data_IF_456244033635
#
_entry.id   IF_456244033635
#
_cell.length_a   1.000
_cell.length_b   1.000
_cell.length_c   1.000
_cell.angle_alpha   90.00
_cell.angle_beta   90.00
_cell.angle_gamma   90.00
#
_symmetry.space_group_name_H-M   'P 1'
#
loop_
_entity.id
_entity.type
_entity.pdbx_description
1 polymer ?
#
# COMPACT_ATOMS: atom_id res chain seq x y z
N UNK A 1 9.48 -15.83 -17.00
CA UNK A 1 7.68 -16.11 -17.25
C UNK A 1 7.10 -16.05 -15.31
N UNK A 2 7.90 -16.94 -14.78
CA UNK A 2 7.73 -17.51 -12.97
C UNK A 2 7.02 -15.56 -12.48
N UNK A 3 8.09 -14.82 -12.42
CA UNK A 3 7.74 -13.28 -11.57
C UNK A 3 6.95 -12.33 -11.81
N UNK A 4 6.68 -12.15 -13.03
CA UNK A 4 5.26 -11.59 -13.74
C UNK A 4 3.92 -11.94 -13.38
N UNK A 5 3.83 -12.88 -13.10
CA UNK A 5 2.47 -13.76 -12.75
C UNK A 5 1.94 -13.58 -11.18
N UNK A 6 3.49 -13.62 -10.09
CA UNK A 6 3.25 -12.94 -9.14
C UNK A 6 3.30 -11.75 -8.60
N UNK A 7 3.99 -10.91 -9.87
CA UNK A 7 3.06 -9.23 -9.65
C UNK A 7 1.66 -9.53 -9.94
N UNK A 8 1.56 -9.59 -10.93
CA UNK A 8 -0.13 -9.95 -11.32
C UNK A 8 -1.01 -10.37 -10.48
N UNK A 9 -0.54 -11.20 -9.62
CA UNK A 9 -1.43 -12.09 -8.91
C UNK A 9 -1.44 -11.07 -7.28
N UNK A 10 -0.73 -10.55 -6.94
CA UNK A 10 -0.14 -9.69 -5.61
C UNK A 10 -1.02 -8.02 -6.17
N UNK A 11 -0.95 -7.89 -7.30
CA UNK A 11 -1.75 -6.94 -7.50
C UNK A 11 -3.27 -6.78 -7.42
N UNK A 12 -3.30 -7.61 -8.72
CA UNK A 12 -4.78 -7.49 -9.16
C UNK A 12 -5.88 -8.43 -8.06
N UNK A 13 -5.41 -9.23 -7.73
CA UNK A 13 -6.32 -10.17 -6.64
C UNK A 13 -6.90 -9.29 -5.63
N UNK A 14 -5.83 -8.90 -4.67
CA UNK A 14 -6.58 -8.17 -3.93
C UNK A 14 -7.75 -6.90 -4.31
N UNK A 15 -7.11 -6.24 -5.25
CA UNK A 15 -7.79 -5.43 -6.05
C UNK A 15 -9.17 -5.83 -6.46
N UNK A 16 -9.60 -6.54 -7.02
CA UNK A 16 -10.58 -7.41 -7.58
C UNK A 16 -11.82 -7.82 -6.54
N UNK A 17 -10.54 -8.25 -5.52
CA UNK A 17 -11.81 -8.80 -4.44
C UNK A 17 -12.29 -7.88 -3.48
N UNK A 18 -11.45 -7.18 -3.31
CA UNK A 18 -11.97 -5.75 -2.94
C UNK A 18 -12.53 -4.71 -3.20
N UNK A 19 -12.85 -4.53 -4.90
CA UNK A 19 -13.46 -4.21 -5.50
C UNK A 19 -15.12 -4.91 -5.81
N UNK A 20 -14.85 -6.17 -5.66
CA UNK A 20 -16.47 -6.77 -5.47
C UNK A 20 -16.89 -6.42 -4.18
N UNK A 21 -16.15 -7.06 -2.88
CA UNK A 21 -16.69 -6.42 -1.92
C UNK A 21 -17.00 -4.54 -1.33
N UNK A 22 -16.75 -3.75 -1.90
CA UNK A 22 -16.90 -2.68 -2.14
C UNK A 22 -17.88 -2.44 -2.64
N UNK A 23 -18.53 -2.46 -3.99
CA UNK A 23 -19.30 -2.48 -4.99
C UNK A 23 -20.62 -3.29 -4.20
N UNK A 24 -20.26 -4.58 -3.64
CA UNK A 24 -21.40 -5.26 -2.91
C UNK A 24 -21.98 -4.55 -1.34
N UNK A 25 -20.98 -3.89 -0.86
CA UNK A 25 -21.36 -2.62 0.39
C UNK A 25 -22.16 -1.66 -0.11
N UNK A 26 -21.87 -1.00 -1.09
CA UNK A 26 -22.30 0.85 -2.01
C UNK A 26 -23.63 -0.50 -2.15
N UNK A 27 -24.05 -1.29 -3.17
CA UNK A 27 -25.28 -2.09 -3.22
C UNK A 27 -26.27 -2.38 -2.32
N UNK A 28 -25.51 -2.51 -0.86
CA UNK A 28 -26.30 -2.82 0.51
C UNK A 28 -26.37 -1.20 0.96
N UNK A 29 -26.30 -0.34 0.28
CA UNK A 29 -26.07 1.02 1.24
C UNK A 29 -25.68 1.61 2.27
N UNK A 30 -23.53 0.63 2.50
CA UNK A 30 -23.09 1.08 3.36
C UNK A 30 -21.94 1.75 2.49
N UNK A 31 -22.60 3.14 2.17
CA UNK A 31 -21.37 4.22 1.41
C UNK A 31 -19.99 4.06 2.06
N UNK A 32 -19.86 4.41 3.63
CA UNK A 32 -18.25 4.63 4.02
C UNK A 32 -17.72 3.15 3.96
N UNK A 33 -18.40 1.95 4.43
CA UNK A 33 -17.72 0.58 4.49
C UNK A 33 -17.38 0.33 2.84
N UNK A 34 -18.36 0.39 2.01
CA UNK A 34 -18.02 0.60 0.70
C UNK A 34 -16.70 1.33 0.10
N UNK A 35 -16.70 2.72 0.39
CA UNK A 35 -15.55 3.51 -0.56
C UNK A 35 -14.61 3.22 0.49
N UNK A 36 -14.66 2.92 1.74
CA UNK A 36 -13.05 2.55 1.92
C UNK A 36 -12.47 1.25 1.91
N UNK A 37 -13.63 0.14 1.41
CA UNK A 37 -12.74 -1.26 0.94
C UNK A 37 -12.07 -0.97 -0.29
N UNK A 38 -13.12 -0.58 -1.39
CA UNK A 38 -12.95 0.54 -2.77
C UNK A 38 -10.63 0.69 -2.40
N UNK A 39 -10.77 1.54 -1.19
CA UNK A 39 -9.44 2.59 -1.32
C UNK A 39 -8.76 1.94 -0.76
N UNK A 40 -8.52 0.59 0.44
CA UNK A 40 -8.15 0.01 0.82
C UNK A 40 -7.61 -1.40 -0.54
N UNK A 41 -8.46 -1.86 -1.48
CA UNK A 41 -8.19 -2.73 -2.70
C UNK A 41 -7.07 -1.69 -2.83
N UNK A 42 -7.01 -0.72 -3.36
CA UNK A 42 -5.89 0.26 -4.69
C UNK A 42 -4.56 0.12 -3.27
N UNK A 43 -4.86 0.43 -2.16
CA UNK A 43 -3.36 0.71 -1.04
C UNK A 43 -2.77 -0.88 -1.18
N UNK A 44 -3.83 -1.87 -0.92
CA UNK A 44 -3.09 -3.14 -0.89
C UNK A 44 -2.39 -3.73 -2.27
N UNK A 45 -2.87 -3.39 -3.00
CA UNK A 45 -2.80 -3.47 -4.38
C UNK A 45 -1.12 -2.76 -4.94
N UNK A 46 -0.94 -1.66 -4.31
CA UNK A 46 0.00 -0.78 -4.77
C UNK A 46 1.07 -1.53 -3.31
N UNK A 47 0.94 -1.73 -2.28
CA UNK A 47 1.70 -2.57 -1.80
C UNK A 47 2.30 -3.81 -1.86
N UNK A 48 1.39 -4.67 -2.47
CA UNK A 48 1.44 -6.11 -2.91
C UNK A 48 2.79 -5.76 -4.27
N UNK A 49 2.62 -5.03 -5.49
CA UNK A 49 3.01 -4.97 -6.73
C UNK A 49 4.44 -4.02 -6.45
N UNK A 50 4.47 -3.21 -5.67
CA UNK A 50 5.44 -2.25 -5.69
C UNK A 50 6.48 -3.53 -4.42
N UNK A 51 6.25 -4.42 -3.99
CA UNK A 51 7.06 -5.06 -2.99
C UNK A 51 8.07 -5.97 -3.79
N UNK A 52 7.68 -6.30 -4.99
CA UNK A 52 8.73 -6.89 -5.47
C UNK A 52 9.78 -6.33 -6.24
N UNK A 53 10.04 -4.60 -6.02
CA UNK A 53 11.20 -3.80 -6.07
C UNK A 53 12.36 -4.56 -5.15
N UNK A 54 11.80 -4.94 -3.81
CA UNK A 54 13.26 -5.51 -2.73
C UNK A 54 13.64 -6.37 -3.72
N UNK A 55 13.22 -6.89 -4.78
CA UNK A 55 14.01 -8.42 -5.43
C UNK A 55 14.35 -8.39 -6.83
N UNK A 56 15.38 -6.91 -7.11
CA UNK A 56 15.49 -6.41 -8.31
C UNK A 56 17.19 -6.37 -8.02
N UNK A 57 18.01 -7.48 -8.30
CA UNK A 57 18.96 -7.54 -8.55
C UNK A 57 20.29 -6.44 -8.66
N UNK A 58 21.32 -6.05 -8.14
CA UNK A 58 22.20 -4.95 -8.50
C UNK A 58 21.33 -3.67 -7.66
N UNK A 59 20.53 -3.61 -7.19
CA UNK A 59 19.58 -2.49 -6.76
C UNK A 59 19.98 -2.38 -5.44
N UNK A 60 20.87 -1.47 -4.57
CA UNK A 60 20.79 -0.87 -3.31
C UNK A 60 19.39 -0.83 -2.05
N UNK A 61 19.57 -1.13 -1.29
CA UNK A 61 18.61 -1.05 -0.48
C UNK A 61 18.08 0.17 -0.46
N UNK A 62 18.78 1.30 -0.59
CA UNK A 62 18.44 2.59 -0.50
C UNK A 62 17.97 2.92 -2.12
N UNK A 63 18.41 2.34 -2.87
CA UNK A 63 17.76 2.45 -4.33
C UNK A 63 16.23 2.10 -4.17
N UNK A 64 15.91 0.95 -3.81
CA UNK A 64 14.65 0.36 -3.53
C UNK A 64 14.05 0.99 -2.66
N UNK A 65 13.99 1.58 -1.61
CA UNK A 65 13.21 2.37 -0.79
C UNK A 65 13.21 3.67 -1.36
N UNK A 66 13.29 4.09 -1.86
CA UNK A 66 13.33 5.16 -2.83
C UNK A 66 12.31 4.88 -3.88
N UNK A 67 12.25 4.37 -4.18
CA UNK A 67 11.55 3.69 -5.70
C UNK A 67 10.65 3.45 -4.99
N UNK A 68 10.42 2.35 -3.95
CA UNK A 68 8.83 2.29 -3.33
C UNK A 68 8.41 3.10 -2.41
N UNK A 69 8.66 4.41 -1.95
CA UNK A 69 8.26 5.82 -1.24
C UNK A 69 7.86 6.60 -2.65
N UNK A 70 8.34 6.52 -3.65
CA UNK A 70 7.82 7.52 -4.45
C UNK A 70 6.41 6.69 -5.22
N UNK A 71 6.67 5.29 -5.28
CA UNK A 71 5.19 4.84 -6.00
C UNK A 71 4.36 5.56 -4.91
N UNK A 72 4.61 4.63 -3.73
CA UNK A 72 3.52 5.21 -2.47
C UNK A 72 3.31 6.16 -2.37
N UNK A 73 3.45 7.81 -3.14
CA UNK A 73 3.34 8.87 -2.92
C UNK A 73 2.29 8.99 -4.22
N UNK A 74 2.59 8.89 -5.48
CA UNK A 74 1.60 8.38 -6.44
C UNK A 74 0.80 7.63 -6.58
N UNK A 75 0.53 6.28 -5.54
CA UNK A 75 -0.74 5.53 -5.19
C UNK A 75 -1.15 5.33 -4.00
N UNK A 76 -0.43 5.23 -2.85
CA UNK A 76 -1.52 5.12 -1.46
C UNK A 76 -2.01 6.54 -0.94
N UNK A 77 -0.62 7.74 -1.08
CA UNK A 77 -1.18 8.81 -0.93
C UNK A 77 -2.35 9.74 -1.34
N UNK A 78 -2.69 9.24 -2.60
CA UNK A 78 -3.47 10.00 -3.42
C UNK A 78 -5.25 8.83 -3.39
N UNK A 79 -4.83 7.45 -2.72
CA UNK A 79 -6.07 6.41 -2.40
C UNK A 79 -6.28 7.33 -0.69
N UNK A 80 -5.73 7.39 -0.01
CA UNK A 80 -6.25 7.82 0.81
C UNK A 80 -6.60 9.31 1.25
N UNK A 81 -6.51 10.33 0.17
CA UNK A 81 -6.79 11.40 -0.10
C UNK A 81 -8.36 11.34 -0.49
N UNK A 82 -8.11 10.43 -1.81
CA UNK A 82 -9.45 10.49 -1.71
C UNK A 82 -10.82 9.56 -1.07
N UNK A 83 -10.03 8.87 0.16
CA UNK A 83 -10.93 7.70 0.73
C UNK A 83 -11.97 8.10 1.91
N UNK A 84 -12.71 9.40 1.76
CA UNK A 84 -13.17 10.32 2.71
C UNK A 84 -13.08 9.82 4.28
N UNK A 85 -11.68 9.09 4.62
CA UNK A 85 -11.85 9.06 5.98
C UNK A 85 -10.87 9.90 6.62
N UNK A 86 -10.22 11.05 5.69
CA UNK A 86 -10.01 12.29 6.61
C UNK A 86 -10.60 13.57 5.90
N UNK A 87 -11.25 14.51 7.21
CA UNK A 87 -11.71 15.91 6.49
C UNK A 87 -11.22 16.65 5.97
N UNK A 88 -10.83 16.71 4.40
CA UNK A 88 -9.88 17.58 3.54
C UNK A 88 -10.64 18.92 3.25
N UNK A 89 -11.83 19.40 3.73
CA UNK A 89 -12.19 20.49 3.96
C UNK A 89 -11.06 21.23 5.10
N UNK A 90 -10.18 20.81 5.94
CA UNK A 90 -9.98 21.63 7.25
C UNK A 90 -8.33 21.36 6.47
N UNK A 91 -7.68 22.34 6.64
CA UNK A 91 -5.58 22.10 6.96
C UNK A 91 -5.70 20.91 7.65
N UNK A 92 -5.90 20.55 9.17
CA UNK A 92 -5.87 19.62 9.65
C UNK A 92 -6.19 18.11 8.94
N UNK A 93 -7.14 17.66 8.28
CA UNK A 93 -7.89 16.79 7.82
C UNK A 93 -6.51 16.55 6.88
N UNK A 94 -5.82 17.05 6.11
CA UNK A 94 -4.85 16.95 5.05
C UNK A 94 -3.36 16.86 5.82
N UNK A 95 -2.87 17.29 6.92
CA UNK A 95 -2.16 17.00 7.91
C UNK A 95 -1.96 15.66 8.53
N UNK A 96 -3.30 15.20 9.19
CA UNK A 96 -3.33 13.78 9.36
C UNK A 96 -3.50 12.97 8.43
N UNK A 97 -3.79 13.21 7.64
CA UNK A 97 -3.70 12.30 6.34
C UNK A 97 -2.25 11.89 5.86
N UNK A 98 -1.40 13.28 5.70
CA UNK A 98 -0.05 13.12 5.58
C UNK A 98 0.51 12.27 6.64
N UNK A 99 0.34 12.49 7.78
CA UNK A 99 0.96 11.89 8.73
C UNK A 99 0.73 10.28 9.44
N UNK A 100 -0.22 9.86 9.00
CA UNK A 100 -0.97 8.98 9.03
C UNK A 100 0.02 7.56 7.91
N UNK A 101 0.06 8.48 6.58
CA UNK A 101 1.10 7.89 5.65
C UNK A 101 2.44 7.83 5.85
N UNK A 102 3.14 8.96 6.65
CA UNK A 102 4.21 9.04 6.77
C UNK A 102 4.27 7.97 7.83
N UNK A 103 3.55 7.67 8.84
CA UNK A 103 3.68 7.37 10.35
C UNK A 103 3.54 5.58 9.60
N UNK A 104 2.42 5.07 9.20
CA UNK A 104 2.61 3.53 8.55
C UNK A 104 3.61 3.27 7.48
N UNK A 105 3.97 3.90 6.78
CA UNK A 105 5.36 3.77 5.18
C UNK A 105 6.25 3.69 6.48
N UNK A 106 6.51 4.26 7.38
CA UNK A 106 8.08 4.48 8.35
C UNK A 106 7.70 2.59 9.20
N UNK A 107 6.54 2.92 9.61
CA UNK A 107 6.64 1.24 10.41
C UNK A 107 6.40 0.06 9.97
N UNK A 108 5.77 0.38 8.93
CA UNK A 108 5.83 -0.56 7.89
C UNK A 108 7.30 -1.10 7.47
N UNK A 109 7.86 -0.23 7.22
CA UNK A 109 9.46 -0.17 6.33
C UNK A 109 10.48 -0.85 7.59
N UNK A 110 10.16 0.18 8.78
CA UNK A 110 10.82 -0.57 9.74
C UNK A 110 11.02 -2.18 9.96
N UNK A 111 9.86 -2.48 10.50
CA UNK A 111 9.62 -4.02 10.77
C UNK A 111 9.86 -4.63 9.52
N UNK A 112 9.44 -4.75 8.74
CA UNK A 112 10.12 -5.23 7.17
C UNK A 112 11.85 -5.21 7.79
N UNK A 113 12.46 -4.10 7.15
CA UNK A 113 14.19 -4.15 7.74
C UNK A 113 14.27 -4.75 8.74
N UNK A 114 13.78 -4.85 9.92
CA UNK A 114 14.22 -5.78 11.28
C UNK A 114 14.09 -7.09 10.92
N UNK A 115 12.98 -7.42 10.71
CA UNK A 115 12.74 -8.93 9.98
C UNK A 115 13.87 -9.35 8.99
N UNK A 116 13.72 -8.89 7.78
CA UNK A 116 14.60 -9.06 7.00
C UNK A 116 16.10 -9.44 7.82
N UNK A 117 17.01 -8.31 8.13
CA UNK A 117 18.07 -8.22 9.02
C UNK A 117 18.55 -9.76 10.06
N UNK A 118 17.36 -9.75 10.99
CA UNK A 118 17.54 -10.45 11.52
C UNK A 118 17.72 -11.70 11.53
N UNK A 119 16.33 -12.07 10.10
CA UNK A 119 16.27 -13.33 9.86
C UNK A 119 17.77 -13.75 8.74
N UNK A 120 18.31 -13.24 7.73
CA UNK A 120 19.89 -13.08 7.26
C UNK A 120 20.83 -12.90 8.43
N UNK A 121 20.82 -12.70 9.73
CA UNK A 121 21.81 -12.53 10.69
C UNK A 121 22.03 -14.60 11.48
N UNK A 122 20.62 -15.11 11.16
CA UNK A 122 20.15 -16.37 11.90
C UNK A 122 20.68 -17.29 11.18
N UNK A 123 20.69 -17.21 9.56
CA UNK A 123 21.43 -18.10 8.47
C UNK A 123 23.08 -18.02 7.64
N UNK A 124 23.33 -17.10 8.75
CA UNK A 124 25.14 -17.26 8.78
C UNK A 124 25.23 -17.97 10.16
#
# INVERSE_FOLDING_TARGET
>A
MRTIWKVLLATALPLLVMTAIGLALLAQGDETGGRGTLVTGVIVAALGGSSFIYRIDGWSLRKQSVAHFAIMLVTVLPALLLSGWFNLSSMTGWWVAITVFVLWGAGLWAVFYLVFTIGERRRK
#
